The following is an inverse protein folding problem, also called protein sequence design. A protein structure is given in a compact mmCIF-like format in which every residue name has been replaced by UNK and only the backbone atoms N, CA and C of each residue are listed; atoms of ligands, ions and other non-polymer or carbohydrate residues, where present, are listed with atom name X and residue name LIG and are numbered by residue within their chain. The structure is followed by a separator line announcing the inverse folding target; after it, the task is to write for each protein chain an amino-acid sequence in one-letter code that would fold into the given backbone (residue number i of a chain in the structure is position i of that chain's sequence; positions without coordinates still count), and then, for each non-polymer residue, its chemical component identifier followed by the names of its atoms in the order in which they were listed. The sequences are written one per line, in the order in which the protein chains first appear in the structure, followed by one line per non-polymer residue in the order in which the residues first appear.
data_IF_026674347903
#
_entry.id   IF_026674347903
#
_cell.length_a   1.000
_cell.length_b   1.000
_cell.length_c   1.000
_cell.angle_alpha   90.00
_cell.angle_beta   90.00
_cell.angle_gamma   90.00
#
_symmetry.space_group_name_H-M   'P 1'
#
loop_
_entity.id
_entity.type
_entity.pdbx_description
1 polymer ?
#
# COMPACT_ATOMS: atom_id res chain seq x y z
N UNK A 1 -28.29 21.83 -103.82
CA UNK A 1 -27.43 20.53 -104.65
C UNK A 1 -26.35 20.77 -103.61
N UNK A 2 -25.68 18.73 -103.66
CA UNK A 2 -24.58 18.47 -103.19
C UNK A 2 -23.83 18.88 -101.79
N UNK A 3 -24.06 18.46 -100.74
CA UNK A 3 -23.33 17.90 -99.66
C UNK A 3 -22.51 17.26 -100.43
N UNK A 4 -21.16 16.38 -100.09
CA UNK A 4 -20.31 16.79 -98.23
C UNK A 4 -19.13 17.10 -98.13
N UNK A 5 -18.63 17.10 -96.65
CA UNK A 5 -18.26 16.15 -95.97
C UNK A 5 -17.54 16.46 -94.93
N UNK A 6 -17.12 15.62 -93.40
CA UNK A 6 -17.75 15.98 -92.19
C UNK A 6 -16.65 15.85 -90.88
N UNK A 7 -17.42 16.26 -89.37
CA UNK A 7 -17.10 15.39 -88.32
C UNK A 7 -16.12 14.45 -88.19
N UNK A 8 -15.25 14.57 -86.69
CA UNK A 8 -16.08 14.60 -85.67
C UNK A 8 -15.56 15.94 -84.72
N UNK A 9 -15.20 16.03 -83.46
CA UNK A 9 -16.01 15.12 -82.16
C UNK A 9 -16.51 16.63 -81.08
N UNK A 10 -17.05 16.77 -80.08
CA UNK A 10 -18.43 16.03 -79.59
C UNK A 10 -19.19 16.62 -78.08
N UNK A 11 -20.11 15.88 -77.62
CA UNK A 11 -20.95 16.48 -76.42
C UNK A 11 -19.57 15.83 -75.29
N UNK A 12 -20.18 16.50 -73.79
CA UNK A 12 -21.75 16.71 -73.57
C UNK A 12 -21.38 18.13 -72.77
N UNK A 13 -22.29 18.53 -71.88
CA UNK A 13 -23.39 19.13 -71.63
C UNK A 13 -23.41 17.84 -70.53
N UNK A 14 -24.66 18.31 -69.56
CA UNK A 14 -25.01 19.66 -68.48
C UNK A 14 -25.15 19.20 -67.46
N UNK A 15 -25.83 20.41 -66.77
CA UNK A 15 -26.63 21.21 -66.73
C UNK A 15 -26.71 22.33 -65.61
N UNK A 16 -27.00 23.60 -66.24
CA UNK A 16 -26.94 24.77 -64.81
C UNK A 16 -28.40 25.59 -65.02
N UNK A 17 -29.22 24.67 -63.72
CA UNK A 17 -30.65 25.86 -63.73
C UNK A 17 -30.59 26.46 -61.93
N UNK A 18 -30.84 27.78 -62.07
CA UNK A 18 -30.92 28.56 -61.08
C UNK A 18 -32.19 28.62 -60.16
N UNK A 19 -31.99 29.14 -58.69
CA UNK A 19 -32.09 30.57 -57.80
C UNK A 19 -32.57 30.53 -56.49
N UNK A 20 -32.58 31.26 -56.39
CA UNK A 20 -32.84 32.15 -55.05
C UNK A 20 -31.63 31.64 -53.83
N UNK A 21 -31.49 33.04 -52.74
CA UNK A 21 -30.75 33.37 -52.19
C UNK A 21 -31.77 32.61 -50.55
N UNK A 22 -30.72 31.92 -49.70
CA UNK A 22 -31.16 31.62 -48.15
C UNK A 22 -29.97 31.95 -47.51
N UNK A 23 -30.39 33.33 -46.91
CA UNK A 23 -29.09 33.58 -45.74
C UNK A 23 -29.19 33.34 -44.59
N UNK A 24 -27.74 32.83 -44.18
CA UNK A 24 -27.25 32.51 -42.83
C UNK A 24 -28.29 31.07 -42.19
N UNK A 25 -27.42 29.99 -42.50
CA UNK A 25 -26.73 29.23 -41.56
C UNK A 25 -26.15 28.20 -41.57
N UNK A 26 -24.88 28.78 -41.90
CA UNK A 26 -23.85 27.52 -41.83
C UNK A 26 -22.11 28.87 -40.87
N UNK A 27 -22.40 29.42 -40.16
CA UNK A 27 -21.42 30.00 -39.36
C UNK A 27 -20.93 28.91 -38.53
N UNK A 28 -20.36 28.05 -39.24
CA UNK A 28 -19.62 26.68 -38.27
C UNK A 28 -19.09 27.01 -37.36
N UNK A 29 -19.86 26.77 -36.05
CA UNK A 29 -19.26 26.73 -34.88
C UNK A 29 -17.86 25.85 -34.79
N UNK A 30 -16.68 26.25 -34.69
CA UNK A 30 -15.56 25.90 -34.45
C UNK A 30 -15.97 26.34 -32.75
N UNK A 31 -16.24 25.71 -31.97
CA UNK A 31 -16.03 26.03 -30.67
C UNK A 31 -14.25 25.86 -30.32
N UNK A 32 -13.75 26.35 -30.18
CA UNK A 32 -12.58 26.52 -29.74
C UNK A 32 -12.63 25.73 -28.73
N UNK A 33 -12.32 24.28 -28.20
CA UNK A 33 -12.45 23.63 -27.41
C UNK A 33 -11.31 23.83 -26.20
N UNK A 34 -11.67 24.67 -25.55
CA UNK A 34 -10.68 25.34 -24.45
C UNK A 34 -9.91 24.29 -23.59
N UNK A 35 -8.97 24.12 -24.64
CA UNK A 35 -8.40 22.91 -23.32
C UNK A 35 -7.94 23.46 -22.28
N UNK A 36 -8.13 23.49 -20.96
CA UNK A 36 -7.97 23.69 -19.42
C UNK A 36 -6.32 23.85 -19.34
N UNK A 37 -5.24 24.62 -19.47
CA UNK A 37 -4.24 24.47 -19.61
C UNK A 37 -3.79 24.00 -18.23
N UNK A 38 -3.52 22.87 -17.83
CA UNK A 38 -2.83 22.21 -16.51
C UNK A 38 -1.77 22.69 -16.41
N UNK A 39 -1.14 23.21 -16.69
CA UNK A 39 0.24 23.65 -16.86
C UNK A 39 0.47 24.79 -15.97
N UNK A 40 -0.56 25.97 -16.41
CA UNK A 40 -0.63 27.38 -15.79
C UNK A 40 -1.95 27.30 -14.39
N UNK A 41 -1.81 26.34 -13.94
CA UNK A 41 -2.11 25.96 -12.46
C UNK A 41 -1.21 26.91 -11.45
N UNK A 42 -1.47 27.40 -10.71
CA UNK A 42 -0.57 28.34 -9.38
C UNK A 42 -0.08 27.09 -8.66
N UNK A 43 0.94 27.68 -7.97
CA UNK A 43 1.87 26.66 -7.46
C UNK A 43 0.96 25.65 -6.32
N UNK A 44 0.29 27.09 -5.34
CA UNK A 44 -0.49 26.63 -3.73
C UNK A 44 -1.53 25.33 -4.74
N UNK A 45 -2.12 25.50 -5.44
CA UNK A 45 -3.12 24.31 -6.12
C UNK A 45 -2.32 23.12 -6.82
N UNK A 46 -1.36 23.43 -7.47
CA UNK A 46 -0.65 22.15 -7.72
C UNK A 46 -0.16 21.52 -6.07
N UNK A 47 0.41 22.25 -5.43
CA UNK A 47 0.42 21.26 -4.00
C UNK A 47 -0.43 20.68 -3.19
N UNK A 48 -1.95 21.54 -3.57
CA UNK A 48 -2.92 20.82 -2.85
C UNK A 48 -3.37 19.50 -4.00
N UNK A 49 -2.84 19.66 -4.82
CA UNK A 49 -3.23 18.07 -6.08
C UNK A 49 -2.22 16.85 -5.56
N UNK A 50 -0.94 17.55 -5.60
CA UNK A 50 -0.42 16.59 -5.14
C UNK A 50 0.05 16.18 -3.94
N UNK A 51 -0.63 16.89 -2.74
CA UNK A 51 -1.02 16.19 -1.58
C UNK A 51 -2.41 15.23 -1.57
N UNK A 52 -2.23 14.87 -2.57
CA UNK A 52 -4.02 13.94 -2.87
C UNK A 52 -3.69 13.15 -4.07
N UNK A 53 -2.19 13.21 -4.82
CA UNK A 53 -1.39 11.94 -5.60
C UNK A 53 -0.61 11.52 -5.07
N UNK A 54 -0.66 10.04 -5.43
CA UNK A 54 0.04 8.93 -4.50
C UNK A 54 1.61 9.33 -4.75
N UNK A 55 2.60 8.62 -4.02
CA UNK A 55 3.60 8.63 -4.18
C UNK A 55 4.18 7.98 -5.61
N UNK A 56 3.48 6.42 -6.04
CA UNK A 56 3.70 6.01 -7.01
C UNK A 56 3.47 6.83 -8.54
N UNK A 57 2.09 7.52 -8.06
CA UNK A 57 1.24 8.38 -8.70
C UNK A 57 2.27 9.68 -9.83
N UNK A 58 2.77 10.18 -8.21
CA UNK A 58 3.88 10.95 -8.62
C UNK A 58 5.14 10.99 -9.28
N UNK A 59 5.59 9.96 -9.38
CA UNK A 59 7.22 9.26 -9.28
C UNK A 59 6.84 8.37 -10.76
N UNK A 60 5.63 7.99 -11.03
CA UNK A 60 5.12 7.35 -12.50
C UNK A 60 4.55 8.34 -13.44
N UNK A 61 3.76 9.00 -12.75
CA UNK A 61 3.24 10.26 -14.01
C UNK A 61 3.21 11.61 -13.62
N UNK A 62 3.01 12.09 -12.81
CA UNK A 62 2.60 13.07 -12.60
C UNK A 62 3.84 14.71 -12.53
N UNK A 63 5.13 13.81 -12.21
CA UNK A 63 6.41 14.33 -12.67
C UNK A 63 7.24 14.92 -13.89
N UNK A 64 6.25 13.76 -14.84
CA UNK A 64 6.78 14.20 -16.21
C UNK A 64 5.82 14.72 -17.24
N UNK A 65 4.76 15.44 -16.66
CA UNK A 65 3.15 15.63 -17.25
C UNK A 65 3.80 17.24 -18.19
N UNK A 66 3.93 17.82 -17.12
CA UNK A 66 4.89 19.19 -17.62
C UNK A 66 6.10 19.64 -17.29
N UNK A 67 6.76 20.84 -17.16
CA UNK A 67 7.99 21.57 -16.18
C UNK A 67 7.50 21.92 -14.93
N UNK A 68 6.15 22.53 -14.98
CA UNK A 68 5.74 23.18 -13.70
C UNK A 68 4.83 22.23 -12.58
N UNK A 69 4.51 20.90 -13.04
CA UNK A 69 4.22 19.60 -12.23
C UNK A 69 5.99 19.04 -11.55
N UNK A 70 6.20 18.65 -12.80
CA UNK A 70 7.76 18.32 -12.25
C UNK A 70 8.46 19.28 -11.51
N UNK A 71 8.76 20.22 -11.38
CA UNK A 71 9.36 21.61 -10.20
C UNK A 71 8.65 21.07 -8.94
N UNK A 72 7.21 21.17 -8.92
CA UNK A 72 6.33 20.84 -7.85
C UNK A 72 6.87 19.62 -7.28
N UNK A 73 6.70 18.36 -7.80
CA UNK A 73 7.22 16.93 -7.61
C UNK A 73 8.44 16.90 -7.02
N UNK A 74 9.54 18.59 -6.99
CA UNK A 74 10.70 18.33 -6.20
C UNK A 74 10.55 18.68 -5.21
N UNK A 75 9.33 19.39 -4.33
CA UNK A 75 9.45 19.97 -2.73
C UNK A 75 9.24 19.12 -1.80
N UNK A 76 10.18 18.93 -1.41
CA UNK A 76 10.55 18.37 -0.19
C UNK A 76 9.43 18.24 0.75
N UNK A 77 7.85 18.79 0.83
CA UNK A 77 6.74 19.11 1.73
C UNK A 77 5.81 18.22 1.66
N UNK A 78 5.98 18.05 -0.03
CA UNK A 78 4.92 16.84 -0.57
C UNK A 78 5.56 15.12 0.14
N UNK A 79 7.18 15.01 0.40
CA UNK A 79 7.26 13.86 0.55
C UNK A 79 7.35 13.63 2.23
N UNK A 80 6.55 14.32 2.97
CA UNK A 80 6.60 14.33 4.28
C UNK A 80 5.92 13.24 4.73
N UNK A 81 5.12 12.65 3.92
CA UNK A 81 3.87 11.92 4.19
C UNK A 81 3.89 10.74 3.11
N UNK A 82 4.84 9.66 3.24
CA UNK A 82 5.37 8.07 2.45
C UNK A 82 4.24 7.21 2.54
N UNK A 83 3.49 7.12 1.65
CA UNK A 83 2.90 5.81 1.43
C UNK A 83 2.51 5.01 0.22
N UNK A 84 3.52 3.56 0.13
CA UNK A 84 3.71 2.70 -0.94
C UNK A 84 3.00 1.84 -0.72
N UNK A 85 2.13 1.57 -1.29
CA UNK A 85 1.16 0.45 -1.27
C UNK A 85 2.01 -1.16 -1.43
N UNK A 86 1.96 -1.85 -0.81
CA UNK A 86 2.76 -3.35 -1.00
C UNK A 86 1.88 -4.40 -1.68
N UNK A 87 0.51 -4.26 -2.53
CA UNK A 87 -0.06 -5.11 -3.51
C UNK A 87 0.34 -4.93 -4.91
N UNK A 88 1.15 -6.20 -5.19
CA UNK A 88 1.88 -6.22 -6.55
C UNK A 88 0.13 -6.70 -7.34
N UNK A 89 -1.00 -7.00 -7.14
CA UNK A 89 -2.26 -6.67 -8.12
C UNK A 89 -2.95 -5.40 -8.15
N UNK A 90 -2.54 -4.24 -8.09
CA UNK A 90 -2.75 -2.56 -8.34
C UNK A 90 -1.48 -2.24 -8.88
N UNK A 91 -0.39 -2.88 -8.56
CA UNK A 91 0.74 -2.49 -9.23
C UNK A 91 1.06 -3.80 -10.29
N UNK A 92 0.00 -3.40 -11.83
CA UNK A 92 0.20 -3.89 -12.60
C UNK A 92 1.50 -4.42 -13.27
N UNK A 93 2.65 -3.74 -12.77
CA UNK A 93 3.74 -3.68 -13.58
C UNK A 93 5.14 -4.09 -12.54
N UNK A 94 6.59 -4.38 -13.30
CA UNK A 94 7.22 -4.90 -12.57
C UNK A 94 8.10 -3.39 -11.54
N UNK A 95 7.17 -2.71 -10.69
CA UNK A 95 7.50 -1.62 -10.06
C UNK A 95 8.22 -2.12 -8.54
N UNK A 96 9.51 -1.48 -8.44
CA UNK A 96 10.41 -1.82 -7.26
C UNK A 96 9.86 -1.16 -6.20
N UNK A 97 9.12 -1.14 -5.48
CA UNK A 97 8.63 -0.87 -4.37
C UNK A 97 9.52 0.02 -3.29
N UNK A 98 10.25 -0.85 -3.41
CA UNK A 98 11.56 -0.30 -1.95
C UNK A 98 12.41 0.68 -2.80
N UNK A 99 12.44 0.84 -4.32
CA UNK A 99 13.26 1.85 -4.92
C UNK A 99 12.75 3.12 -5.19
N UNK A 100 11.27 2.74 -4.57
CA UNK A 100 9.76 4.03 -4.65
C UNK A 100 9.99 4.98 -3.70
N UNK A 101 10.36 3.76 -2.44
CA UNK A 101 10.63 4.19 -0.78
C UNK A 101 11.63 4.93 -0.54
N UNK A 102 12.60 4.72 -1.35
CA UNK A 102 14.17 5.19 -1.26
C UNK A 102 14.23 6.71 -2.21
N UNK A 103 13.72 6.83 -2.98
CA UNK A 103 13.58 8.00 -4.26
C UNK A 103 12.22 8.83 -3.15
N UNK A 104 11.35 8.64 -2.65
CA UNK A 104 10.32 9.19 -1.86
C UNK A 104 11.31 9.94 -0.68
N UNK A 105 12.07 9.16 0.08
CA UNK A 105 12.75 9.37 1.51
C UNK A 105 14.20 10.32 0.89
N UNK A 106 14.43 9.81 -0.11
CA UNK A 106 15.74 11.21 -0.62
C UNK A 106 15.05 12.28 -0.82
N UNK A 107 14.06 12.57 -1.87
CA UNK A 107 13.13 13.78 -2.13
C UNK A 107 12.89 14.56 -0.49
N UNK A 108 12.03 13.88 0.85
CA UNK A 108 11.85 14.23 1.38
C UNK A 108 13.01 15.18 2.28
N UNK A 109 14.36 14.74 2.29
CA UNK A 109 15.32 15.81 2.05
C UNK A 109 15.53 15.70 3.96
N UNK A 110 15.30 14.77 5.12
CA UNK A 110 15.02 14.20 6.02
C UNK A 110 14.02 14.62 7.24
N UNK A 111 12.74 15.32 6.43
CA UNK A 111 11.32 15.42 7.01
C UNK A 111 10.46 14.63 7.24
N UNK A 112 10.67 13.16 6.61
CA UNK A 112 9.91 12.05 6.43
C UNK A 112 8.83 12.05 8.03
N UNK A 113 7.43 12.61 7.80
CA UNK A 113 7.06 12.51 9.49
C UNK A 113 6.46 10.91 8.94
N UNK A 114 5.17 10.72 8.37
CA UNK A 114 5.06 9.73 8.03
C UNK A 114 5.30 8.08 7.03
N UNK A 115 5.73 7.52 7.61
CA UNK A 115 6.41 5.92 6.95
C UNK A 115 5.62 5.16 6.32
N UNK A 116 5.14 4.50 5.43
CA UNK A 116 4.39 3.51 4.81
C UNK A 116 5.06 2.43 4.15
N UNK A 117 5.41 0.97 4.13
CA UNK A 117 5.47 0.42 2.29
C UNK A 117 5.57 -0.99 3.07
N UNK A 118 5.67 -2.06 2.68
CA UNK A 118 6.44 -2.95 2.89
C UNK A 118 7.79 -3.36 3.38
N UNK A 119 8.38 -3.77 4.50
CA UNK A 119 9.50 -3.66 4.88
C UNK A 119 10.60 -4.49 4.68
N UNK A 120 11.75 -3.87 5.02
CA UNK A 120 12.94 -4.91 4.61
C UNK A 120 13.99 -3.87 5.69
N UNK A 121 15.15 -5.06 6.58
CA UNK A 121 15.94 -4.28 7.18
C UNK A 121 17.05 -3.55 6.45
N UNK A 122 17.16 -3.47 5.44
CA UNK A 122 17.53 -2.67 4.26
C UNK A 122 17.02 -1.27 4.03
N UNK A 123 15.63 -1.73 4.05
CA UNK A 123 14.93 -0.25 4.24
C UNK A 123 14.85 0.60 5.32
N UNK A 124 14.39 -0.02 6.23
CA UNK A 124 14.45 0.70 7.62
C UNK A 124 15.31 1.59 8.12
N UNK A 125 16.79 0.55 7.74
CA UNK A 125 18.25 1.11 8.44
C UNK A 125 18.44 2.77 7.39
N UNK A 126 18.03 2.44 6.05
CA UNK A 126 18.24 3.67 5.22
C UNK A 126 17.30 4.55 5.67
N UNK A 127 16.09 4.44 5.96
CA UNK A 127 15.54 5.42 6.45
C UNK A 127 15.83 6.05 7.56
N UNK A 128 16.01 5.65 8.95
CA UNK A 128 16.68 5.86 9.81
C UNK A 128 18.00 6.90 9.76
N UNK A 129 19.20 6.13 8.51
CA UNK A 129 20.05 7.47 8.33
C UNK A 129 19.50 8.56 7.52
N UNK A 130 18.62 8.54 6.92
CA UNK A 130 17.87 9.78 6.22
C UNK A 130 16.89 10.37 6.49
N UNK A 131 15.87 9.96 7.57
CA UNK A 131 15.35 11.20 8.79
C UNK A 131 15.47 10.92 10.18
N UNK A 132 15.08 12.57 10.57
CA UNK A 132 14.84 12.12 11.88
C UNK A 132 13.70 12.98 12.29
N UNK A 133 12.46 13.41 11.70
CA UNK A 133 11.36 14.01 12.06
C UNK A 133 9.89 12.48 12.04
N UNK A 134 10.71 11.36 12.24
CA UNK A 134 9.79 10.68 11.93
C UNK A 134 8.35 10.29 13.48
N UNK A 135 7.28 10.49 13.04
CA UNK A 135 5.91 10.31 14.07
C UNK A 135 5.41 9.48 14.18
N UNK A 136 4.94 8.86 12.82
CA UNK A 136 4.63 7.57 12.90
C UNK A 136 4.82 6.47 11.36
N UNK A 137 5.28 5.31 12.16
CA UNK A 137 5.92 4.04 10.80
C UNK A 137 4.87 2.95 10.89
N UNK A 138 4.77 2.85 9.69
CA UNK A 138 3.55 1.47 9.12
C UNK A 138 3.96 0.43 8.58
N UNK A 139 4.32 -0.62 8.93
CA UNK A 139 5.05 -1.37 8.40
C UNK A 139 4.05 -2.49 7.50
N UNK A 140 3.73 -2.71 6.62
CA UNK A 140 2.35 -3.50 5.67
C UNK A 140 2.51 -5.18 5.81
N UNK A 141 3.65 -5.59 5.23
CA UNK A 141 4.19 -6.48 6.06
C UNK A 141 5.71 -6.92 6.32
N UNK A 142 6.48 -7.36 7.17
CA UNK A 142 7.70 -7.65 7.99
C UNK A 142 8.74 -8.88 7.94
N UNK A 143 8.00 -9.34 6.97
CA UNK A 143 8.89 -10.84 6.48
C UNK A 143 10.05 -10.70 6.45
N UNK A 144 10.59 -9.55 5.94
CA UNK A 144 12.29 -9.26 5.81
C UNK A 144 12.66 -8.88 6.63
N UNK A 145 11.89 -8.51 7.70
CA UNK A 145 12.42 -7.44 9.36
C UNK A 145 12.73 -8.27 10.18
N UNK A 146 13.70 -8.32 10.99
CA UNK A 146 14.55 -8.77 12.37
C UNK A 146 13.85 -7.94 13.29
N UNK A 147 13.93 -8.24 14.40
CA UNK A 147 13.40 -7.87 15.44
C UNK A 147 14.25 -6.74 15.92
N UNK A 148 15.56 -6.81 15.88
CA UNK A 148 17.12 -6.39 16.15
C UNK A 148 16.77 -4.79 15.49
N UNK A 149 17.05 -5.23 14.12
CA UNK A 149 16.67 -3.66 13.20
C UNK A 149 15.74 -3.11 13.36
N UNK A 150 14.65 -3.23 13.60
CA UNK A 150 13.47 -2.53 14.24
C UNK A 150 13.87 -2.12 15.06
N UNK A 151 14.15 -2.75 16.49
CA UNK A 151 13.77 -1.72 17.63
C UNK A 151 15.10 -1.02 17.44
N UNK A 152 16.42 -1.20 16.67
CA UNK A 152 17.45 0.07 16.59
C UNK A 152 16.80 0.88 15.69
N UNK A 153 16.09 0.47 14.65
CA UNK A 153 15.40 2.02 13.71
C UNK A 153 14.43 2.87 14.63
N UNK A 154 13.19 2.42 15.08
CA UNK A 154 12.74 2.87 16.17
C UNK A 154 12.92 3.84 17.43
N UNK A 155 14.57 3.20 17.93
CA UNK A 155 15.08 3.19 19.12
C UNK A 155 15.71 4.96 18.43
N UNK A 156 15.82 5.12 17.37
CA UNK A 156 16.46 6.63 16.70
C UNK A 156 15.45 7.52 16.04
N UNK A 157 14.10 7.37 16.61
CA UNK A 157 13.01 8.14 16.00
C UNK A 157 12.64 8.64 17.91
N UNK A 158 12.90 9.83 18.54
CA UNK A 158 12.53 9.86 19.56
C UNK A 158 11.06 10.98 19.36
N UNK A 159 10.95 10.91 18.47
CA UNK A 159 9.33 11.60 18.04
C UNK A 159 8.46 10.43 17.27
N UNK A 160 8.83 9.45 17.67
CA UNK A 160 7.50 8.42 17.15
C UNK A 160 6.44 7.92 18.34
N UNK A 161 5.35 8.71 17.84
CA UNK A 161 3.87 8.81 18.80
C UNK A 161 2.84 7.23 18.06
N UNK A 162 3.24 7.14 16.56
CA UNK A 162 2.57 6.16 16.23
C UNK A 162 3.21 5.10 15.74
N UNK A 163 2.77 3.73 15.91
CA UNK A 163 3.49 2.50 15.41
C UNK A 163 3.23 1.76 15.16
N UNK A 164 2.86 0.80 14.00
CA UNK A 164 2.10 0.18 13.23
C UNK A 164 2.41 -1.16 12.78
N UNK A 165 2.43 -2.58 12.90
CA UNK A 165 2.95 -3.78 12.46
C UNK A 165 1.85 -4.38 11.87
N UNK A 166 2.04 -4.80 10.83
CA UNK A 166 0.72 -5.73 9.84
C UNK A 166 1.80 -6.75 9.44
N UNK A 167 1.39 -8.21 9.49
CA UNK A 167 1.37 -9.56 8.88
C UNK A 167 3.07 -9.78 10.07
N UNK A 168 3.18 -9.26 11.05
CA UNK A 168 4.31 -9.38 11.88
C UNK A 168 5.02 -11.11 12.07
N UNK A 169 5.50 -11.01 11.22
CA UNK A 169 6.52 -12.59 11.62
C UNK A 169 8.25 -12.17 12.91
N UNK A 170 7.40 -11.54 14.08
CA UNK A 170 8.79 -11.54 14.86
C UNK A 170 8.76 -12.31 16.38
N UNK A 171 9.52 -12.60 17.15
CA UNK A 171 9.86 -13.01 17.80
C UNK A 171 9.38 -12.27 18.94
N UNK A 172 8.71 -12.99 20.43
CA UNK A 172 7.84 -12.22 21.22
C UNK A 172 8.42 -11.63 21.72
N UNK A 173 9.52 -11.47 21.93
CA UNK A 173 10.43 -10.41 22.09
C UNK A 173 10.44 -8.77 21.85
N UNK A 174 9.75 -8.62 20.96
CA UNK A 174 9.24 -7.79 19.93
C UNK A 174 8.83 -6.54 20.94
N UNK A 175 7.64 -6.50 21.48
CA UNK A 175 6.66 -5.99 22.15
C UNK A 175 7.62 -5.09 23.59
N UNK A 176 8.31 -6.10 24.05
CA UNK A 176 9.71 -5.28 24.85
C UNK A 176 10.63 -4.39 24.25
N UNK A 177 10.94 -4.98 22.82
CA UNK A 177 12.14 -3.90 22.64
C UNK A 177 12.00 -2.71 22.21
N UNK A 178 10.28 -2.71 21.54
CA UNK A 178 9.63 -1.33 20.59
C UNK A 178 9.51 -0.60 22.25
N UNK A 179 8.73 -1.23 23.14
CA UNK A 179 8.59 -0.50 24.18
C UNK A 179 9.81 0.49 24.97
N UNK A 180 11.51 -0.47 25.23
CA UNK A 180 11.80 -0.12 25.81
C UNK A 180 12.65 0.92 24.79
N UNK A 181 12.50 0.91 23.74
CA UNK A 181 12.95 2.10 22.41
C UNK A 181 12.20 3.25 22.31
N UNK A 182 10.36 3.23 22.62
CA UNK A 182 9.62 4.17 22.12
C UNK A 182 8.61 3.92 23.38
N UNK A 183 9.45 4.78 24.74
CA UNK A 183 8.77 5.33 25.68
C UNK A 183 7.55 6.15 25.62
N UNK A 184 7.74 7.04 24.38
CA UNK A 184 6.30 8.21 24.24
C UNK A 184 5.27 7.49 23.53
N UNK A 185 5.28 6.13 22.46
CA UNK A 185 4.01 5.82 22.17
C UNK A 185 2.83 6.11 22.41
N UNK A 186 1.72 6.41 21.55
CA UNK A 186 0.76 6.86 22.00
C UNK A 186 -0.17 6.12 21.07
N UNK A 187 -0.07 5.26 20.03
CA UNK A 187 -1.10 4.65 19.38
C UNK A 187 -0.32 3.64 18.58
N UNK A 188 -0.36 2.37 18.97
CA UNK A 188 0.09 0.99 18.51
C UNK A 188 -1.07 0.03 17.95
N UNK A 189 -0.45 -0.20 16.57
CA UNK A 189 -1.45 -1.18 15.54
C UNK A 189 -0.38 -2.44 15.75
N UNK A 190 -1.05 -3.39 15.85
CA UNK A 190 -0.45 -5.07 15.99
C UNK A 190 -1.74 -6.17 15.05
N UNK A 191 -2.06 -5.79 13.45
CA UNK A 191 -2.45 -6.96 12.88
C UNK A 191 -2.23 -7.78 12.52
N UNK A 192 -2.52 -9.08 12.43
CA UNK A 192 -2.50 -10.31 12.84
C UNK A 192 -4.10 -10.91 11.69
N UNK A 193 -3.65 -12.23 10.68
CA UNK A 193 -5.16 -12.85 10.17
C UNK A 193 -6.05 -13.46 11.32
N UNK A 194 -5.76 -13.77 12.24
CA UNK A 194 -6.77 -14.48 13.20
C UNK A 194 -6.39 -16.01 12.48
N UNK A 195 -6.96 -16.58 13.99
CA UNK A 195 -7.25 -18.21 14.15
C UNK A 195 -9.05 -18.20 15.46
N UNK A 196 -9.44 -19.18 14.58
CA UNK A 196 -10.44 -20.12 15.73
C UNK A 196 -9.66 -21.52 16.21
N UNK A 197 -8.58 -21.55 16.09
CA UNK A 197 -8.13 -22.98 16.43
C UNK A 197 -7.86 -23.05 18.12
N UNK A 198 -8.52 -23.66 18.81
CA UNK A 198 -8.52 -23.47 20.32
C UNK A 198 -7.28 -23.81 20.89
N UNK A 199 -6.08 -24.39 20.59
CA UNK A 199 -4.97 -25.07 20.99
C UNK A 199 -4.05 -23.65 20.52
N UNK A 200 -4.68 -22.53 19.85
CA UNK A 200 -3.22 -21.37 19.57
C UNK A 200 -3.38 -20.70 20.72
N UNK A 201 -4.11 -20.45 21.48
CA UNK A 201 -3.73 -19.12 22.72
C UNK A 201 -2.57 -19.05 23.24
N UNK A 202 -2.48 -17.45 23.14
CA UNK A 202 -1.36 -16.87 23.74
C UNK A 202 -1.57 -15.68 23.99
N UNK A 203 -0.93 -15.48 25.30
CA UNK A 203 -0.95 -14.32 26.32
C UNK A 203 -0.04 -13.09 26.47
N UNK A 204 1.34 -13.51 25.89
CA UNK A 204 2.41 -13.22 25.92
C UNK A 204 2.25 -12.25 25.09
N UNK A 205 2.00 -11.59 24.00
CA UNK A 205 1.81 -10.61 23.26
C UNK A 205 1.50 -9.52 24.13
N UNK A 206 0.39 -9.99 24.60
CA UNK A 206 -0.93 -8.88 25.72
C UNK A 206 0.03 -8.30 26.99
N UNK A 207 1.23 -9.46 27.13
CA UNK A 207 1.91 -9.46 28.47
C UNK A 207 2.59 -8.75 27.85
N UNK A 208 3.75 -8.68 26.94
CA UNK A 208 4.41 -7.54 26.43
C UNK A 208 3.74 -6.15 26.42
N UNK A 209 2.87 -5.88 25.79
CA UNK A 209 1.97 -4.62 25.43
C UNK A 209 1.97 -3.96 27.05
N UNK A 210 1.24 -4.85 28.00
CA UNK A 210 0.84 -4.09 29.35
C UNK A 210 2.07 -4.00 30.05
N UNK A 211 3.60 -4.84 29.73
CA UNK A 211 4.63 -4.20 31.00
C UNK A 211 5.55 -3.32 30.64
N UNK A 212 5.50 -3.39 28.87
CA UNK A 212 5.98 -2.17 28.19
C UNK A 212 5.37 -1.04 27.66
N UNK A 213 3.95 -0.96 27.19
CA UNK A 213 3.83 0.37 27.01
C UNK A 213 2.61 0.09 27.70
N UNK A 214 3.04 1.23 29.09
CA UNK A 214 1.27 1.14 29.83
C UNK A 214 1.07 2.76 29.51
N UNK A 215 1.69 3.48 28.90
CA UNK A 215 1.61 4.83 28.21
C UNK A 215 0.50 5.20 27.26
N UNK A 216 0.05 3.88 26.39
CA UNK A 216 -0.93 3.82 25.46
C UNK A 216 -1.93 4.77 25.26
N UNK A 217 -2.42 5.68 24.59
CA UNK A 217 -4.29 5.89 24.71
C UNK A 217 -4.51 5.14 23.27
N UNK A 218 -3.79 4.23 22.22
CA UNK A 218 -4.67 3.96 21.21
C UNK A 218 -4.33 2.47 20.93
N UNK A 219 -4.99 1.39 20.87
CA UNK A 219 -4.19 -0.01 21.10
C UNK A 219 -5.44 -0.84 19.77
N UNK A 220 -5.15 -1.15 18.60
CA UNK A 220 -6.05 -1.60 17.77
C UNK A 220 -4.53 -3.37 17.93
N UNK A 221 -5.00 -4.24 18.42
CA UNK A 221 -4.88 -5.26 18.44
C UNK A 221 -5.64 -6.74 17.89
N UNK A 222 -5.63 -6.62 16.65
CA UNK A 222 -6.22 -7.89 15.63
C UNK A 222 -5.64 -8.88 15.22
N UNK A 223 -6.96 -10.00 15.15
CA UNK A 223 -6.38 -11.21 14.67
C UNK A 223 -5.46 -12.01 15.49
N UNK A 224 -5.62 -11.39 16.71
CA UNK A 224 -4.57 -11.88 17.67
C UNK A 224 -4.92 -12.84 18.88
N UNK A 225 -4.19 -13.67 19.29
CA UNK A 225 -4.66 -14.88 20.05
C UNK A 225 -4.54 -14.75 21.33
N UNK A 226 -4.78 -13.38 22.00
CA UNK A 226 -4.80 -13.46 23.28
C UNK A 226 -6.34 -13.54 24.06
N UNK A 227 -6.19 -13.92 25.45
CA UNK A 227 -7.57 -14.53 26.04
C UNK A 227 -7.46 -13.13 26.68
N UNK A 228 -8.76 -13.66 27.30
CA UNK A 228 -9.19 -12.82 28.53
C UNK A 228 -8.41 -12.69 29.67
N UNK A 229 -7.28 -13.44 29.97
CA UNK A 229 -6.10 -13.20 30.65
C UNK A 229 -4.96 -11.82 30.66
N UNK A 230 -4.86 -11.71 28.94
CA UNK A 230 -3.79 -11.13 28.49
C UNK A 230 -4.98 -10.01 28.48
N UNK A 231 -6.18 -9.79 27.75
CA UNK A 231 -6.80 -8.40 27.67
C UNK A 231 -7.18 -7.91 29.49
N UNK A 232 -7.14 -8.59 30.19
CA UNK A 232 -7.25 -8.39 31.31
C UNK A 232 -6.22 -7.32 32.26
N UNK A 233 -4.81 -8.42 32.06
CA UNK A 233 -3.58 -7.33 32.17
C UNK A 233 -3.26 -6.26 31.37
N UNK A 234 -3.55 -5.96 30.04
CA UNK A 234 -3.82 -4.71 29.04
C UNK A 234 -4.22 -3.51 30.19
N UNK A 235 -6.17 -4.13 30.13
CA UNK A 235 -6.28 -3.03 31.10
C UNK A 235 -6.53 -2.70 32.54
N UNK A 236 -5.62 -3.26 33.30
CA UNK A 236 -4.80 -3.33 34.22
C UNK A 236 -3.45 -2.27 34.37
N UNK A 237 -2.92 -2.18 33.21
CA UNK A 237 -1.72 -1.70 32.99
C UNK A 237 -1.71 -0.41 32.32
N UNK A 238 -2.13 -0.51 31.50
CA UNK A 238 -2.57 0.88 30.07
C UNK A 238 -3.63 1.68 30.71
N UNK A 239 -3.42 2.40 31.65
CA UNK A 239 -4.65 3.03 32.48
C UNK A 239 -4.96 4.26 31.68
N UNK A 240 -4.29 4.72 30.47
CA UNK A 240 -4.16 5.56 29.98
C UNK A 240 -5.22 5.47 28.83
N UNK A 241 -5.65 4.15 28.20
CA UNK A 241 -5.89 4.07 27.38
C UNK A 241 -7.52 4.32 26.64
N UNK A 242 -7.80 5.01 25.97
CA UNK A 242 -8.94 5.43 25.18
C UNK A 242 -9.74 5.14 23.90
N UNK A 243 -8.94 3.78 23.31
CA UNK A 243 -9.29 3.42 22.25
C UNK A 243 -9.20 1.78 22.26
N UNK A 244 -9.82 1.33 22.16
CA UNK A 244 -9.05 -0.39 22.32
C UNK A 244 -10.18 -1.06 20.96
N UNK A 245 -8.99 -1.70 20.05
CA UNK A 245 -9.29 -2.85 18.79
C UNK A 245 -9.20 -3.94 18.91
N UNK A 246 -10.19 -5.16 18.90
CA UNK A 246 -9.74 -6.43 19.46
C UNK A 246 -10.78 -7.25 18.25
N UNK A 247 -11.16 -6.84 16.90
CA UNK A 247 -11.20 -7.40 16.15
C UNK A 247 -10.84 -8.80 15.41
N UNK A 248 -11.51 -9.67 15.34
CA UNK A 248 -10.31 -11.19 14.99
C UNK A 248 -9.65 -12.28 16.04
N UNK A 249 -9.71 -10.99 17.02
CA UNK A 249 -9.08 -11.89 18.60
C UNK A 249 -9.96 -12.55 19.17
N UNK A 250 -10.45 -13.59 18.88
CA UNK A 250 -11.45 -14.96 18.60
C UNK A 250 -11.71 -15.76 20.04
N UNK A 251 -10.83 -15.53 20.87
CA UNK A 251 -10.46 -16.06 22.03
C UNK A 251 -10.76 -15.65 23.30
N UNK A 252 -11.40 -13.86 22.94
CA UNK A 252 -12.12 -12.75 24.01
C UNK A 252 -13.08 -13.18 24.08
N UNK A 253 -13.66 -13.36 25.56
CA UNK A 253 -14.77 -13.62 25.50
C UNK A 253 -15.37 -12.33 26.42
N UNK A 254 -15.97 -10.80 26.00
CA UNK A 254 -16.47 -10.07 26.56
C UNK A 254 -17.47 -10.76 27.29
N UNK A 255 -17.78 -10.93 28.46
CA UNK A 255 -18.68 -11.37 29.74
C UNK A 255 -18.86 -10.00 30.64
N UNK A 256 -19.04 -9.69 31.46
CA UNK A 256 -19.82 -8.80 32.64
C UNK A 256 -18.35 -8.57 32.95
N UNK A 257 -17.28 -9.00 33.91
CA UNK A 257 -15.94 -8.77 33.83
C UNK A 257 -15.46 -8.42 33.15
N UNK A 258 -15.01 -8.66 32.02
CA UNK A 258 -14.08 -7.96 31.12
C UNK A 258 -15.40 -6.48 30.64
N UNK A 259 -16.71 -6.30 30.32
CA UNK A 259 -16.99 -5.11 30.08
C UNK A 259 -16.83 -4.44 31.12
N UNK A 260 -17.22 -4.79 32.29
CA UNK A 260 -16.94 -4.07 33.82
C UNK A 260 -15.64 -2.78 33.49
N UNK A 261 -14.60 -3.86 33.11
CA UNK A 261 -13.54 -2.88 32.69
C UNK A 261 -13.40 -1.98 31.87
N UNK A 262 -13.99 -2.61 30.17
CA UNK A 262 -14.04 -1.50 29.07
C UNK A 262 -14.73 -0.57 29.71
N UNK A 263 -15.55 -0.01 30.26
CA UNK A 263 -16.27 0.96 30.75
C UNK A 263 -15.26 2.15 30.61
N UNK A 264 -13.99 2.18 30.45
CA UNK A 264 -13.47 3.29 30.51
C UNK A 264 -13.15 3.59 29.05
N UNK A 265 -12.97 2.74 28.44
CA UNK A 265 -12.85 2.74 26.79
C UNK A 265 -13.86 3.92 26.15
N UNK A 266 -13.34 4.78 25.21
CA UNK A 266 -14.87 5.44 24.72
C UNK A 266 -14.85 4.72 23.35
N UNK A 267 -13.64 4.13 22.55
CA UNK A 267 -13.53 3.37 21.28
C UNK A 267 -13.04 2.07 21.62
N UNK A 268 -14.31 1.33 22.02
CA UNK A 268 -13.84 -0.15 21.54
C UNK A 268 -14.67 -0.74 20.41
N UNK A 269 -14.14 -1.47 19.82
CA UNK A 269 -14.48 -2.56 18.75
C UNK A 269 -14.58 -3.90 18.87
N UNK A 270 -15.59 -4.47 18.94
CA UNK A 270 -15.31 -6.21 19.48
C UNK A 270 -15.05 -7.19 18.36
N UNK A 271 -14.27 -8.66 18.85
CA UNK A 271 -13.75 -9.53 18.08
C UNK A 271 -14.65 -9.77 17.18
N UNK A 272 -15.72 -9.67 16.61
CA UNK A 272 -16.38 -9.76 15.44
C UNK A 272 -17.33 -8.57 15.03
N UNK A 273 -16.73 -7.50 15.26
CA UNK A 273 -16.94 -6.49 14.30
C UNK A 273 -16.51 -6.51 13.02
N UNK A 274 -17.21 -6.08 11.81
CA UNK A 274 -16.46 -5.66 10.62
C UNK A 274 -15.41 -5.41 10.69
N UNK A 275 -14.30 -5.92 9.59
CA UNK A 275 -12.96 -5.44 9.40
C UNK A 275 -13.27 -4.41 8.48
N UNK A 276 -14.18 -4.15 7.31
CA UNK A 276 -13.77 -3.28 6.16
C UNK A 276 -13.71 -1.83 5.92
N UNK A 277 -12.89 -1.24 6.80
CA UNK A 277 -12.09 -0.39 7.13
C UNK A 277 -10.73 -0.34 7.39
N UNK A 278 -10.21 -1.36 7.91
CA UNK A 278 -8.79 -2.37 7.78
C UNK A 278 -8.72 -3.69 6.59
N UNK A 279 -8.37 -2.43 5.71
CA UNK A 279 -8.15 -2.64 4.17
C UNK A 279 -6.76 -3.78 3.81
N UNK A 280 -6.27 -4.44 5.26
CA UNK A 280 -5.35 -5.44 4.98
C UNK A 280 -5.73 -6.93 4.97
N UNK A 281 -7.15 -6.90 5.44
CA UNK A 281 -7.75 -8.38 5.85
C UNK A 281 -9.26 -8.97 4.51
N UNK A 282 -9.28 -8.20 3.83
CA UNK A 282 -10.42 -8.62 2.70
C UNK A 282 -9.60 -9.31 1.82
N UNK A 283 -9.59 -10.42 2.08
CA UNK A 283 -8.94 -12.00 1.45
C UNK A 283 -8.74 -13.35 1.19
N UNK A 284 -8.80 -13.71 2.69
CA UNK A 284 -8.70 -14.76 3.77
C UNK A 284 -9.20 -15.07 4.81
N UNK A 285 -10.49 -14.83 4.60
CA UNK A 285 -11.62 -15.78 5.16
C UNK A 285 -11.36 -17.26 5.00
N UNK A 286 -10.47 -18.05 5.58
CA UNK A 286 -10.47 -19.18 5.91
C UNK A 286 -12.15 -19.81 6.26
N UNK A 287 -13.35 -19.83 5.48
CA UNK A 287 -14.64 -20.17 6.13
C UNK A 287 -14.12 -21.86 6.50
N UNK A 288 -13.48 -22.37 6.60
CA UNK A 288 -13.43 -23.85 7.31
C UNK A 288 -14.79 -24.12 8.15
N UNK A 289 -15.78 -24.22 7.69
CA UNK A 289 -16.99 -24.84 8.44
C UNK A 289 -16.43 -26.25 8.95
N UNK A 290 -16.52 -26.43 9.70
CA UNK A 290 -15.78 -27.73 10.38
C UNK A 290 -17.57 -28.31 10.56
N UNK A 291 -17.82 -28.81 9.34
CA UNK A 291 -18.94 -30.02 9.09
C UNK A 291 -18.69 -31.28 9.35
N UNK A 292 -18.86 -32.19 10.77
CA UNK A 292 -17.80 -33.06 11.44
C UNK A 292 -19.02 -34.28 11.30
N UNK A 293 -19.23 -34.52 10.19
CA UNK A 293 -19.64 -35.70 9.29
C UNK A 293 -18.81 -37.05 8.83
N UNK A 294 -19.17 -37.74 10.02
CA UNK A 294 -19.06 -39.14 9.75
C UNK A 294 -18.18 -39.77 8.68
N UNK A 295 -17.54 -40.18 8.94
CA UNK A 295 -16.10 -41.71 8.67
C UNK A 295 -16.37 -42.69 9.41
N UNK A 296 -16.86 -43.99 8.76
CA UNK A 296 -17.18 -44.79 9.57
C UNK A 296 -15.78 -45.37 9.53
N UNK A 297 -15.49 -46.28 11.03
CA UNK A 297 -14.64 -47.16 11.02
C UNK A 297 -14.14 -48.29 9.69
N UNK A 298 -13.03 -48.52 9.72
CA UNK A 298 -12.59 -49.82 8.52
C UNK A 298 -12.25 -49.04 8.01
N UNK A 299 -11.58 -48.10 7.32
CA UNK A 299 -10.29 -48.04 6.20
C UNK A 299 -8.70 -47.97 6.47
N UNK A 300 -7.81 -48.61 6.57
CA UNK A 300 -6.40 -48.95 6.62
C UNK A 300 -6.60 -48.76 5.15
N UNK A 301 -5.58 -47.59 4.60
CA UNK A 301 -5.38 -47.22 2.98
C UNK A 301 -4.03 -46.56 3.66
N UNK A 302 -2.67 -47.38 2.98
CA UNK A 302 -1.13 -46.56 3.34
C UNK A 302 -1.12 -45.29 2.29
N UNK A 303 -0.03 -44.75 3.21
CA UNK A 303 0.47 -43.30 2.89
C UNK A 303 1.07 -44.00 1.26
N UNK A 304 0.50 -43.06 0.37
CA UNK A 304 1.30 -43.03 -0.52
C UNK A 304 0.74 -42.21 -2.06
N UNK A 305 1.39 -41.34 -2.90
CA UNK A 305 0.87 -40.47 -3.90
C UNK A 305 0.05 -39.93 -3.80
N UNK A 306 0.26 -38.20 -3.86
CA UNK A 306 -0.24 -37.57 -5.38
C UNK A 306 1.09 -36.70 -5.46
N UNK A 307 2.12 -36.67 -6.56
CA UNK A 307 2.67 -35.74 -7.25
C UNK A 307 2.04 -35.07 -8.78
N UNK A 308 2.73 -34.86 -9.26
CA UNK A 308 2.17 -34.17 -11.06
C UNK A 308 1.60 -32.80 -10.68
N UNK A 309 2.05 -31.82 -10.62
CA UNK A 309 2.19 -30.80 -11.38
C UNK A 309 3.44 -29.59 -11.90
N UNK A 310 4.35 -30.32 -11.25
CA UNK A 310 5.82 -29.46 -12.12
C UNK A 310 5.78 -30.43 -13.23
N UNK A 311 6.22 -29.46 -14.36
CA UNK A 311 6.53 -29.49 -15.85
C UNK A 311 7.53 -28.73 -15.83
N UNK A 312 8.74 -29.25 -16.36
CA UNK A 312 9.81 -27.82 -16.64
C UNK A 312 9.86 -27.73 -18.34
N UNK A 313 9.98 -26.77 -18.74
CA UNK A 313 10.48 -26.58 -20.23
C UNK A 313 11.68 -25.62 -20.26
N UNK A 314 13.00 -26.44 -20.20
CA UNK A 314 14.53 -26.03 -19.71
C UNK A 314 15.12 -25.73 -21.07
N UNK A 315 14.98 -24.43 -21.28
CA UNK A 315 15.98 -24.27 -22.85
C UNK A 315 17.13 -23.54 -22.26
N UNK A 316 18.17 -24.55 -21.88
CA UNK A 316 19.68 -24.66 -21.26
C UNK A 316 20.66 -24.05 -22.23
N UNK A 317 21.12 -23.08 -21.80
CA UNK A 317 22.52 -23.00 -22.29
C UNK A 317 23.42 -22.88 -21.26
N UNK A 318 24.95 -22.49 -21.69
CA UNK A 318 26.04 -23.23 -21.00
C UNK A 318 26.61 -22.44 -19.59
N UNK A 319 26.91 -22.66 -18.74
CA UNK A 319 27.92 -21.72 -18.42
C UNK A 319 29.17 -21.37 -18.52
N UNK A 320 29.89 -20.85 -18.76
CA UNK A 320 31.91 -19.97 -19.35
C UNK A 320 31.31 -18.57 -19.76
N UNK A 321 31.15 -17.80 -18.42
CA UNK A 321 32.26 -16.68 -18.21
C UNK A 321 31.98 -15.78 -17.04
N UNK A 322 32.74 -15.50 -16.62
CA UNK A 322 32.85 -14.91 -15.18
C UNK A 322 33.61 -13.57 -15.58
N UNK A 323 33.19 -12.14 -16.17
CA UNK A 323 33.24 -10.86 -15.83
C UNK A 323 32.64 -9.96 -15.21
N UNK A 324 33.07 -9.02 -15.05
CA UNK A 324 32.50 -8.00 -14.24
C UNK A 324 32.34 -6.67 -14.93
N UNK A 325 30.92 -6.27 -14.72
CA UNK A 325 29.87 -5.32 -15.07
C UNK A 325 29.46 -4.54 -14.54
N UNK A 326 29.88 -3.81 -12.91
CA UNK A 326 29.30 -2.67 -12.59
C UNK A 326 28.66 -1.41 -13.91
N UNK A 327 27.05 -1.12 -14.52
CA UNK A 327 26.91 -0.30 -15.08
C UNK A 327 25.74 0.68 -14.80
N UNK A 328 25.70 1.88 -15.04
CA UNK A 328 24.85 3.35 -14.66
C UNK A 328 23.97 3.15 -15.35
N UNK A 329 23.20 2.10 -16.53
CA UNK A 329 22.56 2.78 -17.97
C UNK A 329 21.19 2.28 -17.68
N UNK A 330 20.43 2.00 -16.91
CA UNK A 330 18.85 2.17 -16.61
C UNK A 330 18.10 3.49 -16.71
N UNK A 331 19.30 4.85 -16.11
CA UNK A 331 18.27 5.62 -15.49
C UNK A 331 18.39 6.49 -17.10
N UNK A 332 19.02 6.27 -18.10
CA UNK A 332 19.43 6.93 -19.39
C UNK A 332 18.32 6.75 -20.12
N UNK A 333 17.71 5.69 -20.00
CA UNK A 333 16.39 5.38 -21.78
C UNK A 333 15.14 6.20 -21.09
N UNK A 334 15.28 6.69 -20.13
CA UNK A 334 13.62 7.72 -19.71
C UNK A 334 14.34 8.83 -20.41
N UNK A 335 15.40 9.41 -20.77
CA UNK A 335 15.75 10.93 -20.97
C UNK A 335 15.82 11.59 -22.64
N UNK A 336 15.99 10.20 -23.64
CA UNK A 336 16.45 10.43 -25.01
C UNK A 336 15.57 10.19 -25.67
N UNK A 337 14.13 10.22 -25.30
CA UNK A 337 13.17 9.71 -27.02
C UNK A 337 11.69 11.12 -26.13
N UNK A 338 12.08 12.42 -26.71
CA UNK A 338 11.28 13.48 -26.50
C UNK A 338 12.01 14.98 -27.18
N UNK A 339 12.50 15.03 -28.30
CA UNK A 339 13.02 16.65 -28.59
C UNK A 339 12.92 16.66 -30.30
N UNK A 340 11.25 17.05 -29.86
CA UNK A 340 10.77 18.07 -31.09
C UNK A 340 9.19 18.25 -30.97
#
# INVERSE_FOLDING_TARGET
METPKPKPSSSSSSSSCSRVDDDAIESSSREERCWRNWAELGQDALSLIFEKVGVVDVLMGAQFVCRSWRNVSLDPSLWRLIHVPDDYRELSWNVDTEQMAREAIDRAQGHVQRFSAGASDALLSYLADRTSDLRCLCLITTYKVSCKVLAEVVGRFPLLEELELTFPSFARDVFKLVGEACPHLKCFRYNQQGSRSKDGQDDEDAFGIANYMPELRQLQIVGNMLTNKGLLAILDKCLHLESLDLRRCFHVDLNASVRAKCTRIENLRCPNDATSDCGFIDGYDDDFSSDDSYLPEDVNLDMDYYDDFFHEEYFGFSEDDYEDYTDYSYLVYLTSNFTL
#
